data_IF_580603457681
#
_entry.id   IF_580603457681
#
_cell.length_a   1.000
_cell.length_b   1.000
_cell.length_c   1.000
_cell.angle_alpha   90.00
_cell.angle_beta   90.00
_cell.angle_gamma   90.00
#
_symmetry.space_group_name_H-M   'P 1'
#
loop_
_entity.id
_entity.type
_entity.pdbx_description
1 polymer ?
#
# COMPACT_ATOMS: atom_id res chain seq x y z
N UNK A 1 -0.38 -6.03 18.59
CA UNK A 1 0.85 -7.36 18.92
C UNK A 1 0.61 -7.47 17.58
N UNK A 2 1.76 -7.30 16.60
CA UNK A 2 1.89 -7.94 15.49
C UNK A 2 1.88 -9.59 15.37
N UNK A 3 1.21 -9.61 14.95
CA UNK A 3 1.11 -11.55 15.14
C UNK A 3 1.11 -12.31 13.43
N UNK A 4 2.76 -11.66 13.15
CA UNK A 4 2.87 -11.78 11.91
C UNK A 4 4.15 -13.48 12.43
N UNK A 5 3.97 -14.94 11.63
CA UNK A 5 4.60 -15.65 11.83
C UNK A 5 6.46 -15.69 11.67
N UNK A 6 6.49 -14.08 10.67
CA UNK A 6 8.22 -14.06 10.10
C UNK A 6 8.07 -12.21 10.85
N UNK A 7 9.38 -11.84 11.53
CA UNK A 7 9.63 -10.51 11.86
C UNK A 7 9.67 -9.50 10.55
N UNK A 8 10.32 -10.26 9.71
CA UNK A 8 10.34 -9.46 8.44
C UNK A 8 9.67 -10.35 7.17
N UNK A 9 9.79 -9.71 6.05
CA UNK A 9 9.35 -10.60 4.78
C UNK A 9 10.59 -11.27 3.99
N UNK A 10 11.69 -10.62 4.51
CA UNK A 10 13.26 -11.40 4.10
C UNK A 10 13.34 -12.49 4.70
N UNK A 11 13.13 -12.49 6.56
CA UNK A 11 13.32 -13.91 6.66
C UNK A 11 12.15 -15.09 6.29
N UNK A 12 10.89 -14.95 5.73
CA UNK A 12 10.16 -15.51 5.28
C UNK A 12 11.33 -16.28 3.87
N UNK A 13 12.05 -15.10 3.04
CA UNK A 13 12.34 -15.39 1.96
C UNK A 13 13.77 -16.37 2.01
N UNK A 14 14.49 -15.97 3.06
CA UNK A 14 15.79 -16.85 3.35
C UNK A 14 15.07 -18.74 4.50
N UNK A 15 13.97 -18.18 5.34
CA UNK A 15 13.29 -19.77 5.34
C UNK A 15 12.83 -20.77 4.16
N UNK A 16 12.51 -19.79 2.73
CA UNK A 16 11.90 -20.55 2.13
C UNK A 16 12.89 -21.04 1.12
N UNK A 17 13.64 -20.42 1.11
CA UNK A 17 15.63 -21.24 -0.12
C UNK A 17 15.90 -22.13 1.25
N UNK A 18 15.52 -22.58 2.56
CA UNK A 18 16.15 -23.78 3.51
C UNK A 18 15.61 -24.90 3.12
N UNK A 19 14.00 -25.04 2.66
CA UNK A 19 13.37 -25.43 2.49
C UNK A 19 13.74 -26.75 1.36
N UNK A 20 13.48 -27.93 1.56
CA UNK A 20 13.95 -29.00 0.57
C UNK A 20 13.14 -29.42 -0.94
N UNK A 21 13.54 -29.42 -2.01
CA UNK A 21 12.55 -29.72 -2.99
C UNK A 21 11.67 -31.20 -2.59
N UNK A 22 10.37 -31.01 -2.90
CA UNK A 22 9.53 -31.82 -2.81
C UNK A 22 8.53 -32.51 -3.73
N UNK A 23 8.83 -33.85 -3.87
CA UNK A 23 8.26 -34.11 -5.51
C UNK A 23 6.81 -35.51 -4.66
N UNK A 24 5.39 -35.07 -5.36
CA UNK A 24 4.56 -35.75 -4.56
C UNK A 24 4.28 -36.35 -5.98
N UNK A 25 3.87 -37.68 -5.87
CA UNK A 25 2.81 -38.35 -6.80
C UNK A 25 1.12 -38.61 -6.54
N UNK A 26 0.80 -37.65 -6.99
CA UNK A 26 -1.06 -37.36 -7.03
C UNK A 26 -1.21 -38.90 -7.90
N UNK A 27 -2.24 -40.02 -7.18
CA UNK A 27 -2.42 -40.86 -7.90
C UNK A 27 -4.04 -40.52 -7.54
N UNK A 28 -5.11 -40.74 -8.74
CA UNK A 28 -6.11 -40.94 -9.07
C UNK A 28 -6.74 -41.98 -8.23
N UNK A 29 -7.47 -42.07 -7.68
CA UNK A 29 -8.49 -42.68 -6.95
C UNK A 29 -9.54 -44.07 -8.05
N UNK A 30 -9.48 -43.58 -9.02
CA UNK A 30 -9.69 -44.79 -10.49
C UNK A 30 -8.53 -44.78 -11.28
N UNK A 31 -8.55 -46.17 -11.83
CA UNK A 31 -7.53 -46.89 -12.41
C UNK A 31 -7.18 -46.02 -14.01
N UNK A 32 -8.71 -45.12 -14.69
CA UNK A 32 -8.04 -44.52 -15.91
C UNK A 32 -7.85 -43.10 -15.65
N UNK A 33 -7.33 -42.55 -14.24
CA UNK A 33 -6.69 -41.18 -14.10
C UNK A 33 -5.74 -41.47 -14.17
N UNK A 34 -4.74 -40.90 -15.02
CA UNK A 34 -2.62 -40.97 -14.49
C UNK A 34 -2.70 -40.63 -13.47
N UNK A 35 -1.43 -41.24 -13.07
CA UNK A 35 -0.84 -40.57 -11.76
C UNK A 35 -0.21 -39.16 -12.09
N UNK A 36 -0.10 -38.01 -11.28
CA UNK A 36 0.54 -36.62 -12.02
C UNK A 36 1.52 -36.93 -10.48
N UNK A 37 2.77 -36.15 -11.56
CA UNK A 37 3.99 -35.97 -10.65
C UNK A 37 4.02 -34.44 -10.37
N UNK A 38 3.71 -34.12 -9.12
CA UNK A 38 4.13 -32.96 -8.95
C UNK A 38 5.06 -32.20 -8.07
N UNK A 39 6.07 -31.52 -8.57
CA UNK A 39 7.37 -30.95 -7.98
C UNK A 39 7.45 -29.72 -7.29
N UNK A 40 7.28 -29.45 -6.01
CA UNK A 40 7.28 -28.07 -5.29
C UNK A 40 9.11 -27.98 -5.57
N UNK A 41 9.67 -26.89 -6.10
CA UNK A 41 10.55 -25.89 -5.81
C UNK A 41 10.77 -24.67 -5.29
N UNK A 42 11.24 -24.77 -4.25
CA UNK A 42 10.80 -23.64 -3.18
C UNK A 42 11.70 -22.46 -3.50
N UNK A 43 12.92 -22.85 -4.10
CA UNK A 43 14.21 -21.91 -5.13
C UNK A 43 13.47 -20.86 -5.92
N UNK A 44 12.62 -21.79 -6.98
CA UNK A 44 11.83 -21.73 -7.94
C UNK A 44 10.48 -20.43 -7.59
N UNK A 45 9.60 -20.87 -6.38
CA UNK A 45 9.15 -20.14 -5.97
C UNK A 45 9.53 -18.68 -5.57
N UNK A 46 10.81 -18.99 -5.26
CA UNK A 46 11.66 -17.65 -4.09
C UNK A 46 11.02 -16.98 -5.66
N UNK A 47 12.10 -17.44 -6.66
CA UNK A 47 12.60 -16.48 -7.34
C UNK A 47 11.39 -15.65 -8.39
N UNK A 48 9.90 -16.33 -8.10
CA UNK A 48 9.11 -16.75 -8.93
C UNK A 48 7.98 -14.78 -8.18
N UNK A 49 8.07 -14.76 -6.75
CA UNK A 49 7.65 -14.07 -5.96
C UNK A 49 8.48 -12.72 -5.94
N UNK A 50 9.63 -12.74 -6.24
CA UNK A 50 10.73 -11.73 -6.17
C UNK A 50 10.80 -11.35 -7.56
N UNK A 51 10.55 -11.50 -8.73
CA UNK A 51 10.24 -10.85 -10.32
C UNK A 51 8.73 -10.71 -9.94
N UNK A 52 7.52 -10.91 -9.40
CA UNK A 52 6.10 -9.92 -9.36
C UNK A 52 6.47 -8.75 -8.24
N UNK A 53 6.89 -8.83 -7.00
CA UNK A 53 7.42 -8.21 -6.25
C UNK A 53 8.10 -6.70 -6.57
N UNK A 54 9.34 -6.94 -7.36
CA UNK A 54 10.07 -6.47 -8.06
C UNK A 54 9.08 -5.46 -9.15
N UNK A 55 8.32 -6.06 -10.39
CA UNK A 55 7.47 -5.50 -10.62
C UNK A 55 6.11 -4.82 -10.31
N UNK A 56 5.93 -5.16 -9.06
CA UNK A 56 4.50 -3.85 -8.37
C UNK A 56 5.95 -2.83 -8.02
N UNK A 57 6.64 -2.92 -7.31
CA UNK A 57 7.69 -2.28 -6.75
C UNK A 57 8.20 -1.23 -7.92
N UNK A 58 8.40 -1.19 -9.06
CA UNK A 58 8.40 -0.32 -9.98
C UNK A 58 7.10 0.60 -9.81
N UNK A 59 6.01 -0.36 -11.02
CA UNK A 59 4.65 0.45 -10.99
C UNK A 59 4.34 0.81 -9.84
N UNK A 60 4.49 0.79 -8.59
CA UNK A 60 4.16 1.65 -7.23
C UNK A 60 4.83 3.06 -7.09
N UNK A 61 5.89 2.65 -7.62
CA UNK A 61 7.02 3.92 -7.85
C UNK A 61 6.27 4.90 -8.64
N UNK A 62 5.99 5.01 -9.58
CA UNK A 62 5.09 5.63 -10.36
C UNK A 62 4.23 6.03 -9.85
N UNK A 63 3.48 5.07 -9.75
CA UNK A 63 1.43 5.33 -9.53
C UNK A 63 1.71 6.33 -8.10
N UNK A 64 2.64 5.83 -7.34
CA UNK A 64 2.52 6.96 -6.16
C UNK A 64 3.01 8.61 -6.94
N UNK A 65 4.14 8.62 -7.26
CA UNK A 65 4.03 9.85 -7.95
C UNK A 65 2.54 10.12 -8.34
N UNK A 66 2.13 9.72 -9.12
CA UNK A 66 0.81 10.28 -9.54
C UNK A 66 -0.23 10.75 -8.47
N UNK A 67 -0.27 9.69 -7.03
CA UNK A 67 -0.76 10.07 -6.26
C UNK A 67 -0.68 11.16 -5.52
N UNK A 68 0.67 11.56 -5.36
CA UNK A 68 1.19 12.89 -4.68
C UNK A 68 0.73 14.18 -5.31
N UNK A 69 0.56 13.86 -7.04
CA UNK A 69 0.05 14.86 -7.38
C UNK A 69 -1.15 15.53 -8.17
N UNK A 70 -2.23 14.17 -7.46
CA UNK A 70 -3.92 14.62 -7.12
C UNK A 70 -3.96 15.49 -6.32
N UNK A 71 -3.53 15.79 -5.13
CA UNK A 71 -3.83 16.64 -4.40
C UNK A 71 -4.77 17.43 -5.18
N UNK A 72 -3.71 18.69 -5.81
CA UNK A 72 -3.98 19.78 -5.97
C UNK A 72 -5.22 19.80 -7.11
N UNK A 73 -5.30 18.52 -7.41
CA UNK A 73 -6.31 18.29 -8.99
C UNK A 73 -7.64 18.22 -8.46
N UNK A 74 -7.35 17.20 -6.87
CA UNK A 74 -8.63 16.98 -6.38
C UNK A 74 -9.69 18.55 -5.41
N UNK A 75 -8.83 19.28 -5.50
CA UNK A 75 -9.57 20.24 -4.93
C UNK A 75 -9.89 21.37 -6.12
N UNK A 76 -9.37 21.63 -6.58
CA UNK A 76 -9.55 22.49 -8.14
C UNK A 76 -10.83 21.80 -8.49
N UNK A 77 -10.68 20.64 -8.86
CA UNK A 77 -11.71 19.70 -9.25
C UNK A 77 -12.72 20.28 -8.61
N UNK A 78 -12.99 20.21 -7.18
CA UNK A 78 -13.72 20.31 -6.49
C UNK A 78 -14.68 21.96 -6.18
N UNK A 79 -13.80 23.24 -6.31
CA UNK A 79 -14.25 24.35 -6.67
C UNK A 79 -14.58 24.81 -8.19
N UNK A 80 -13.83 23.94 -9.15
CA UNK A 80 -14.93 24.38 -10.29
C UNK A 80 -16.14 23.63 -10.26
N UNK A 81 -16.46 22.62 -9.67
CA UNK A 81 -17.65 22.11 -9.88
C UNK A 81 -18.25 22.93 -8.80
N UNK A 82 -18.20 23.29 -7.49
CA UNK A 82 -19.12 24.68 -6.84
C UNK A 82 -18.75 25.30 -7.77
N UNK A 83 -18.28 26.49 -8.45
CA UNK A 83 -18.76 27.52 -8.90
C UNK A 83 -19.52 26.99 -10.62
N UNK A 84 -19.35 25.46 -10.80
CA UNK A 84 -20.54 25.57 -12.02
C UNK A 84 -21.81 24.45 -11.13
N UNK A 85 -22.08 24.65 -9.96
CA UNK A 85 -23.46 24.28 -9.35
C UNK A 85 -24.34 25.54 -10.02
N UNK A 86 -23.73 26.70 -9.80
CA UNK A 86 -24.68 27.86 -10.09
C UNK A 86 -25.15 27.91 -11.86
N UNK A 87 -24.55 27.56 -12.72
CA UNK A 87 -24.44 27.57 -14.12
C UNK A 87 -25.31 25.72 -14.87
N UNK A 88 -24.84 24.69 -14.44
CA UNK A 88 -25.95 23.66 -15.19
C UNK A 88 -26.07 22.64 -14.13
N UNK A 89 -27.04 21.57 -14.56
CA UNK A 89 -27.58 20.85 -13.74
C UNK A 89 -27.12 19.08 -14.05
N UNK A 90 -25.86 19.25 -14.87
CA UNK A 90 -25.02 17.99 -15.10
C UNK A 90 -23.96 17.63 -14.57
N UNK A 91 -23.96 17.06 -13.24
CA UNK A 91 -22.82 17.36 -12.18
C UNK A 91 -22.30 15.98 -12.54
N UNK A 92 -21.16 15.85 -12.92
CA UNK A 92 -19.80 14.92 -12.88
C UNK A 92 -19.49 14.69 -11.26
N UNK A 93 -19.68 13.29 -11.15
CA UNK A 93 -18.66 13.27 -9.43
C UNK A 93 -17.32 13.27 -9.54
N UNK A 94 -16.88 12.95 -8.20
CA UNK A 94 -15.34 13.05 -8.26
C UNK A 94 -14.90 11.81 -8.83
N UNK A 95 -15.64 10.61 -9.27
CA UNK A 95 -15.76 9.48 -9.50
C UNK A 95 -15.33 9.46 -11.27
N UNK A 96 -16.01 10.65 -12.00
CA UNK A 96 -15.57 10.78 -13.21
C UNK A 96 -14.51 11.32 -13.74
N UNK A 97 -13.81 12.21 -12.58
CA UNK A 97 -12.61 12.37 -13.11
C UNK A 97 -11.62 11.21 -13.42
N UNK A 98 -11.30 10.26 -12.91
CA UNK A 98 -10.82 8.71 -12.92
C UNK A 98 -11.39 8.13 -14.80
N UNK A 99 -11.89 8.59 -15.55
CA UNK A 99 -11.80 7.72 -16.73
C UNK A 99 -10.92 8.51 -17.46
N UNK A 100 -9.69 9.29 -17.25
CA UNK A 100 -8.45 9.82 -17.74
C UNK A 100 -7.86 9.02 -17.04
N UNK A 101 -7.38 7.93 -16.31
CA UNK A 101 -6.08 6.89 -16.42
C UNK A 101 -6.12 6.06 -17.51
N UNK A 102 -5.60 6.57 -18.24
CA UNK A 102 -4.95 6.18 -19.88
C UNK A 102 -3.43 5.84 -19.46
N UNK A 103 -2.75 6.49 -18.33
CA UNK A 103 -1.39 6.31 -17.86
C UNK A 103 -0.94 4.48 -17.12
N UNK A 104 -2.69 4.47 -16.72
CA UNK A 104 -2.31 3.04 -16.10
C UNK A 104 -2.37 1.80 -17.34
N UNK A 105 -2.81 2.21 -18.29
CA UNK A 105 -2.72 1.24 -19.32
C UNK A 105 -1.26 0.91 -20.58
N UNK A 106 -1.15 2.13 -20.59
CA UNK A 106 0.17 2.57 -21.08
C UNK A 106 1.43 2.74 -20.48
N UNK A 107 2.60 2.47 -20.43
CA UNK A 107 3.44 2.64 -20.30
C UNK A 107 3.92 4.01 -20.91
N UNK A 108 3.33 5.54 -20.35
CA UNK A 108 3.81 6.46 -21.52
C UNK A 108 5.15 6.91 -21.22
N UNK A 109 6.12 6.87 -20.18
CA UNK A 109 7.41 6.71 -20.07
C UNK A 109 8.48 6.15 -20.27
N UNK A 110 8.26 4.85 -20.39
CA UNK A 110 9.40 4.30 -21.15
C UNK A 110 8.63 3.18 -22.16
N UNK A 111 8.66 3.92 -23.35
CA UNK A 111 8.53 3.02 -24.74
C UNK A 111 9.76 2.03 -24.88
N UNK A 112 10.76 1.86 -24.36
CA UNK A 112 11.83 1.03 -24.35
C UNK A 112 11.78 -0.02 -23.16
N UNK A 113 10.54 -0.04 -22.61
CA UNK A 113 9.95 -1.34 -21.61
C UNK A 113 9.31 -1.89 -22.25
N UNK A 114 9.74 -3.31 -22.00
CA UNK A 114 8.99 -4.62 -22.89
C UNK A 114 7.94 -4.73 -21.55
N UNK A 115 8.07 -4.09 -20.74
CA UNK A 115 6.83 -4.19 -19.16
C UNK A 115 5.68 -4.00 -19.23
N UNK A 116 4.55 -5.11 -20.35
CA UNK A 116 2.89 -4.53 -20.12
C UNK A 116 2.97 -4.46 -18.57
N UNK A 117 1.94 -3.64 -18.31
CA UNK A 117 1.46 -3.13 -16.60
C UNK A 117 0.80 -4.27 -16.42
N UNK A 118 1.16 -4.84 -14.72
CA UNK A 118 0.49 -5.63 -13.93
C UNK A 118 -0.82 -6.03 -14.26
N UNK A 119 -2.35 -6.81 -14.61
CA UNK A 119 -3.12 -7.27 -15.15
C UNK A 119 -3.45 -6.26 -13.65
N UNK A 120 -3.83 -6.79 -12.47
CA UNK A 120 -4.15 -5.77 -11.52
C UNK A 120 -3.93 -4.48 -11.02
N UNK A 121 -3.09 -3.29 -12.64
CA UNK A 121 -2.29 -2.41 -11.84
C UNK A 121 -3.70 -1.50 -11.45
N UNK A 122 -4.93 -1.18 -12.29
CA UNK A 122 -5.55 -0.10 -11.89
C UNK A 122 -6.32 -0.52 -10.31
N UNK A 123 -6.29 -2.02 -10.08
CA UNK A 123 -6.65 -3.00 -8.79
C UNK A 123 -5.69 -1.79 -7.44
N UNK A 124 -4.51 -1.98 -8.00
CA UNK A 124 -3.26 -1.75 -7.21
C UNK A 124 -3.72 -0.38 -6.64
N UNK A 125 -3.30 0.31 -7.53
CA UNK A 125 -3.50 1.86 -7.70
C UNK A 125 -4.68 2.99 -7.13
N UNK A 126 -6.02 1.88 -7.02
CA UNK A 126 -7.35 2.73 -6.36
C UNK A 126 -7.01 2.20 -4.45
N UNK A 127 -6.08 1.01 -4.36
CA UNK A 127 -5.93 0.70 -3.03
C UNK A 127 -4.58 1.81 -2.68
N UNK A 128 -3.67 2.13 -3.57
CA UNK A 128 -2.35 2.97 -2.84
C UNK A 128 -3.42 4.01 -2.51
N UNK A 129 -4.05 4.74 -3.51
CA UNK A 129 -5.12 5.88 -2.81
C UNK A 129 -5.58 5.83 -1.77
N UNK A 130 -6.38 4.89 -1.42
CA UNK A 130 -7.17 4.19 -0.34
C UNK A 130 -6.53 4.40 0.96
N UNK A 131 -5.12 3.68 1.10
CA UNK A 131 -4.19 3.16 2.22
C UNK A 131 -3.38 4.74 2.53
N UNK A 132 -3.10 5.65 1.21
CA UNK A 132 -2.31 6.79 1.75
C UNK A 132 -3.25 7.63 1.86
N UNK A 133 -4.71 7.86 2.06
CA UNK A 133 -5.55 8.45 2.21
C UNK A 133 -5.74 8.10 4.12
N UNK A 134 -6.13 7.15 4.07
CA UNK A 134 -5.90 6.19 5.53
C UNK A 134 -4.75 6.69 6.43
N UNK A 135 -3.60 6.49 5.83
CA UNK A 135 -2.69 6.90 6.48
C UNK A 135 -2.45 8.37 6.58
N UNK A 136 -2.72 9.22 5.96
CA UNK A 136 -3.04 10.77 5.82
C UNK A 136 -3.64 10.98 6.99
N UNK A 137 -4.80 10.59 7.24
CA UNK A 137 -6.43 11.08 8.39
C UNK A 137 -5.05 10.17 9.41
N UNK A 138 -4.36 9.37 9.75
CA UNK A 138 -4.17 8.88 11.18
C UNK A 138 -2.96 9.88 11.09
N UNK A 139 -1.83 10.16 10.34
CA UNK A 139 -0.84 11.16 10.92
C UNK A 139 -1.27 12.93 11.48
N UNK A 140 -2.65 13.25 10.79
CA UNK A 140 -3.46 14.52 11.08
C UNK A 140 -4.00 14.34 12.08
N UNK A 141 -4.69 12.97 12.32
CA UNK A 141 -5.17 13.12 13.70
C UNK A 141 -4.13 12.37 14.95
N UNK A 142 -3.12 11.75 14.71
CA UNK A 142 -1.83 12.17 15.64
C UNK A 142 -0.79 12.99 16.24
N UNK A 143 -0.80 13.90 15.05
CA UNK A 143 -0.40 15.44 15.38
C UNK A 143 -1.13 16.40 16.30
N UNK A 144 -2.50 16.20 15.87
CA UNK A 144 -3.81 17.11 16.94
C UNK A 144 -3.41 16.38 18.27
N UNK A 145 -3.53 14.88 18.40
CA UNK A 145 -3.65 14.57 19.40
C UNK A 145 -2.20 14.46 20.52
N UNK A 146 -1.16 14.57 20.02
CA UNK A 146 0.36 14.81 20.29
C UNK A 146 -0.15 16.69 21.11
N UNK A 147 -0.13 17.37 19.93
CA UNK A 147 -0.51 19.15 20.65
C UNK A 147 -1.29 19.06 21.42
N UNK A 148 -2.09 18.32 21.68
CA UNK A 148 -3.23 18.03 22.81
C UNK A 148 -2.80 17.33 24.13
N UNK A 149 -1.78 16.65 24.04
CA UNK A 149 -1.08 16.34 25.43
C UNK A 149 0.17 17.23 25.79
N UNK A 150 0.82 17.69 25.01
CA UNK A 150 1.63 19.51 25.24
C UNK A 150 0.65 20.22 25.40
N UNK A 151 -0.56 20.40 25.58
CA UNK A 151 -1.22 21.74 25.96
C UNK A 151 -1.22 22.64 24.63
N UNK A 152 -1.02 22.50 23.82
CA UNK A 152 -0.70 23.61 22.59
C UNK A 152 -1.43 23.48 21.34
N UNK A 153 -2.35 23.04 21.77
CA UNK A 153 -3.59 22.43 20.41
C UNK A 153 -4.63 24.02 20.71
N UNK A 154 -4.67 24.73 19.62
CA UNK A 154 -5.35 25.59 19.71
C UNK A 154 -6.94 24.82 19.88
N UNK A 155 -8.16 26.56 20.03
CA UNK A 155 -9.30 26.06 19.70
C UNK A 155 -10.19 25.63 19.01
N UNK A 156 -9.76 25.76 17.82
CA UNK A 156 -9.77 25.48 16.56
C UNK A 156 -9.50 24.22 15.81
N UNK A 157 -8.49 23.69 16.50
CA UNK A 157 -8.19 22.55 15.96
C UNK A 157 -8.19 21.31 16.62
N UNK A 158 -8.75 21.75 18.28
CA UNK A 158 -9.40 20.96 19.29
C UNK A 158 -10.94 20.98 18.75
N UNK A 159 -11.90 21.80 17.98
CA UNK A 159 -12.81 21.04 17.20
C UNK A 159 -12.85 20.45 16.11
N UNK A 160 -11.73 20.15 15.54
CA UNK A 160 -11.59 20.02 14.00
C UNK A 160 -10.93 18.62 14.58
N UNK A 161 -10.22 18.06 15.10
CA UNK A 161 -9.84 17.17 15.65
C UNK A 161 -10.83 15.87 16.65
N UNK A 162 -11.81 16.68 17.25
CA UNK A 162 -13.42 15.69 17.36
C UNK A 162 -13.82 15.23 16.23
N UNK A 163 -14.25 16.46 15.27
CA UNK A 163 -14.96 16.25 14.11
C UNK A 163 -14.18 14.97 13.08
N UNK A 164 -12.91 15.33 12.60
CA UNK A 164 -12.13 14.34 11.65
C UNK A 164 -12.17 12.95 12.53
N UNK A 165 -12.38 12.77 13.87
CA UNK A 165 -11.99 11.58 14.67
C UNK A 165 -13.75 10.84 14.51
N UNK A 166 -14.52 11.56 14.97
CA UNK A 166 -16.07 11.24 15.05
C UNK A 166 -15.93 10.72 13.02
N UNK A 167 -16.07 11.64 12.49
CA UNK A 167 -15.95 11.23 10.97
C UNK A 167 -15.04 10.02 10.08
N UNK A 168 -13.87 10.02 11.13
CA UNK A 168 -13.05 8.61 10.45
C UNK A 168 -13.59 7.24 10.82
N UNK A 169 -13.85 7.70 12.35
CA UNK A 169 -14.91 6.26 12.95
C UNK A 169 -16.29 5.38 12.38
N UNK A 170 -16.74 6.72 12.01
CA UNK A 170 -17.96 6.12 11.00
C UNK A 170 -17.74 5.78 9.69
N UNK A 171 -16.69 6.14 9.13
CA UNK A 171 -15.57 5.24 8.01
C UNK A 171 -15.06 4.24 7.68
N UNK A 172 -14.72 3.97 9.42
CA UNK A 172 -14.03 2.82 9.08
C UNK A 172 -14.25 1.59 8.11
N UNK A 173 -15.62 1.49 7.98
CA UNK A 173 -15.99 0.06 6.95
C UNK A 173 -15.60 0.52 5.33
N UNK A 174 -15.20 1.50 4.71
CA UNK A 174 -15.03 2.12 3.93
C UNK A 174 -12.96 1.99 3.64
N UNK A 175 -12.60 1.59 4.54
CA UNK A 175 -11.32 1.18 4.50
C UNK A 175 -10.96 -0.16 4.61
N UNK A 176 -12.07 -0.69 5.45
CA UNK A 176 -11.60 -2.37 5.05
C UNK A 176 -12.53 -3.38 4.81
N UNK A 177 -12.39 -4.22 4.50
CA UNK A 177 -13.00 -5.20 3.98
C UNK A 177 -12.90 -5.88 2.39
N UNK A 178 -14.06 -5.95 1.80
CA UNK A 178 -14.08 -6.38 0.33
C UNK A 178 -14.35 -4.33 -0.21
N UNK A 179 -13.67 -3.91 -0.71
CA UNK A 179 -13.69 -2.38 -1.51
C UNK A 179 -13.81 -1.88 -2.83
N UNK A 180 -14.92 -1.74 -3.08
CA UNK A 180 -15.19 -1.31 -4.35
C UNK A 180 -14.23 0.00 -4.84
N UNK A 181 -14.07 -0.10 -6.33
CA UNK A 181 -13.30 1.05 -6.71
C UNK A 181 -13.86 2.63 -6.70
N UNK A 182 -12.80 3.39 -6.05
CA UNK A 182 -13.47 4.64 -6.13
C UNK A 182 -13.86 5.12 -4.60
N UNK A 183 -13.49 4.81 -3.31
CA UNK A 183 -13.91 4.84 -2.06
C UNK A 183 -13.39 6.20 -1.83
N UNK A 184 -12.22 5.96 -1.94
CA UNK A 184 -11.41 7.64 -1.61
C UNK A 184 -11.66 8.78 -2.02
N UNK A 185 -12.70 8.88 -3.00
CA UNK A 185 -13.25 9.64 -3.82
C UNK A 185 -14.36 9.93 -2.86
N UNK A 186 -15.27 8.59 -2.53
CA UNK A 186 -16.84 8.87 -1.89
C UNK A 186 -16.60 9.37 -0.59
N UNK A 187 -15.27 9.27 0.01
CA UNK A 187 -14.62 9.78 1.64
C UNK A 187 -14.54 11.58 1.24
N UNK A 188 -13.48 11.48 0.39
CA UNK A 188 -13.05 12.94 0.02
C UNK A 188 -14.70 13.77 -0.55
N UNK A 189 -15.14 13.30 -0.85
CA UNK A 189 -16.53 14.08 -1.75
C UNK A 189 -17.56 14.42 0.02
N UNK A 190 -17.69 13.61 0.58
CA UNK A 190 -18.60 13.25 1.89
C UNK A 190 -17.98 14.21 2.69
N UNK A 191 -16.44 14.82 3.22
CA UNK A 191 -15.46 15.37 3.25
C UNK A 191 -16.02 16.86 3.34
N UNK A 192 -16.27 16.66 2.02
CA UNK A 192 -16.06 18.33 1.36
C UNK A 192 -17.60 19.16 1.40
N UNK A 193 -18.39 17.53 0.87
CA UNK A 193 -19.74 18.38 1.10
C UNK A 193 -20.28 18.36 2.75
N UNK A 194 -19.94 18.09 3.62
CA UNK A 194 -20.00 18.02 4.91
C UNK A 194 -20.24 19.90 5.37
N UNK A 195 -20.95 20.05 5.95
CA UNK A 195 -21.47 21.51 5.50
C UNK A 195 -20.67 22.35 7.22
N UNK A 196 -20.26 23.78 6.99
CA UNK A 196 -19.42 24.28 8.05
C UNK A 196 -20.22 24.32 9.11
N UNK A 197 -19.72 23.99 10.48
CA UNK A 197 -20.46 23.93 11.62
C UNK A 197 -19.85 24.43 12.55
N UNK A 198 -20.47 24.93 13.60
CA UNK A 198 -20.35 26.08 14.76
C UNK A 198 -20.27 25.41 16.11
N UNK A 199 -19.09 25.72 16.73
CA UNK A 199 -19.23 24.44 18.28
C UNK A 199 -18.50 25.71 18.96
N UNK A 200 -19.66 25.44 20.33
CA UNK A 200 -18.74 26.65 21.73
C UNK A 200 -17.82 25.76 22.13
N UNK A 201 -16.96 26.28 22.87
CA UNK A 201 -15.83 25.81 23.50
C UNK A 201 -15.93 26.31 25.03
N UNK A 202 -16.18 25.46 25.78
CA UNK A 202 -16.27 25.90 27.33
C UNK A 202 -14.80 26.59 27.57
N UNK A 203 -14.62 28.03 27.92
CA UNK A 203 -13.36 28.28 28.50
C UNK A 203 -13.02 27.99 29.77
N UNK A 204 -12.16 26.82 29.90
CA UNK A 204 -11.81 26.49 31.01
C UNK A 204 -11.80 27.26 32.39
N UNK A 205 -12.57 26.82 32.76
CA UNK A 205 -12.34 26.81 34.97
C UNK A 205 -11.69 28.06 35.66
N UNK A 206 -12.22 28.89 34.60
CA UNK A 206 -11.87 30.48 35.84
C UNK A 206 -12.88 30.38 36.75
N UNK A 207 -13.37 30.36 37.86
CA UNK A 207 -14.41 30.06 38.64
C UNK A 207 -14.24 31.79 39.45
N UNK A 208 -14.56 32.34 38.31
CA UNK A 208 -14.67 34.07 38.06
C UNK A 208 -15.21 34.02 36.59
N UNK A 209 -16.93 33.70 37.08
CA UNK A 209 -17.98 34.71 36.57
C UNK A 209 -18.01 35.56 35.19
N UNK A 210 -16.80 35.25 34.44
CA UNK A 210 -17.86 36.38 32.92
C UNK A 210 -17.51 34.94 32.06
N UNK A 211 -18.95 34.78 31.14
CA UNK A 211 -19.50 33.45 30.41
C UNK A 211 -18.81 33.93 28.89
N UNK A 212 -17.46 33.98 28.97
CA UNK A 212 -16.56 34.17 27.36
C UNK A 212 -16.96 32.71 26.77
N UNK A 213 -18.01 32.24 26.06
CA UNK A 213 -17.68 31.57 25.35
C UNK A 213 -17.34 31.37 23.83
N UNK A 214 -16.21 31.31 23.19
CA UNK A 214 -15.58 30.80 22.50
C UNK A 214 -16.38 30.20 21.51
N UNK A 215 -16.54 30.35 20.16
CA UNK A 215 -17.35 29.83 18.70
C UNK A 215 -16.25 29.80 18.25
N UNK A 216 -15.67 28.08 17.85
CA UNK A 216 -15.15 27.83 16.74
C UNK A 216 -15.75 27.63 15.56
N UNK A 217 -15.37 27.74 14.55
CA UNK A 217 -15.67 27.01 13.06
C UNK A 217 -14.81 25.93 12.96
N UNK A 218 -15.88 24.83 12.41
CA UNK A 218 -15.24 23.60 12.11
C UNK A 218 -15.40 23.94 10.18
N UNK A 219 -14.10 24.04 9.31
CA UNK A 219 -13.85 23.96 7.96
C UNK A 219 -13.70 22.54 7.55
N UNK A 220 -14.78 21.88 6.75
CA UNK A 220 -14.38 20.11 6.25
C UNK A 220 -13.36 20.81 5.42
N UNK A 221 -13.15 21.58 4.10
CA UNK A 221 -12.50 22.42 3.38
C UNK A 221 -10.76 22.25 3.59
N UNK A 222 -10.60 22.93 4.56
CA UNK A 222 -9.65 23.13 5.32
C UNK A 222 -9.03 21.37 6.22
N UNK A 223 -10.21 20.98 6.16
CA UNK A 223 -9.58 19.32 6.71
C UNK A 223 -9.26 18.45 5.79
N UNK A 224 -9.91 18.69 4.65
CA UNK A 224 -9.82 17.86 3.73
C UNK A 224 -8.32 18.24 2.94
N UNK A 225 -8.02 19.78 2.84
CA UNK A 225 -6.55 20.26 2.61
C UNK A 225 -5.63 19.84 3.18
N UNK A 226 -5.80 19.78 4.30
CA UNK A 226 -4.82 19.42 5.30
C UNK A 226 -4.57 17.62 4.99
N UNK A 227 -5.39 16.76 5.27
CA UNK A 227 -5.50 15.26 4.12
C UNK A 227 -5.05 15.21 2.98
N UNK A 228 -5.02 15.42 2.22
CA UNK A 228 -4.63 15.63 1.08
C UNK A 228 -2.98 16.22 0.69
N UNK A 229 -2.84 17.45 1.46
CA UNK A 229 -1.17 17.77 2.24
C UNK A 229 -0.24 16.52 2.70
N UNK A 230 -0.86 15.84 3.49
CA UNK A 230 -0.40 15.10 4.22
C UNK A 230 -0.51 13.87 3.39
N UNK A 231 -1.39 12.97 2.72
CA UNK A 231 -1.52 12.10 1.46
C UNK A 231 -0.53 12.11 0.42
N UNK A 232 0.06 13.32 -0.20
CA UNK A 232 1.56 13.90 -0.97
C UNK A 232 2.38 13.59 -0.14
N UNK A 233 2.97 13.80 1.19
CA UNK A 233 3.63 13.37 2.00
C UNK A 233 3.90 12.01 2.13
N UNK A 234 2.92 11.32 2.47
CA UNK A 234 2.88 9.87 2.65
C UNK A 234 3.34 8.91 1.60
N UNK A 235 2.83 9.50 0.00
CA UNK A 235 3.05 9.01 -1.43
C UNK A 235 4.38 9.45 -1.65
N UNK A 236 4.76 10.01 -1.37
CA UNK A 236 6.28 10.78 -1.44
C UNK A 236 7.52 9.29 -0.66
N UNK A 237 7.11 9.16 0.82
CA UNK A 237 7.97 8.68 1.72
C UNK A 237 7.70 7.05 1.30
N UNK A 238 6.58 6.70 0.72
CA UNK A 238 6.25 5.23 0.21
C UNK A 238 6.65 4.98 -1.15
N UNK A 239 6.98 6.13 -1.83
CA UNK A 239 7.53 6.14 -3.13
C UNK A 239 9.22 5.91 -3.38
N UNK A 240 9.76 6.50 -1.95
CA UNK A 240 11.31 6.21 -1.45
C UNK A 240 11.43 4.86 -1.52
N UNK A 241 10.43 3.98 -0.99
CA UNK A 241 10.83 2.69 0.11
C UNK A 241 10.15 1.71 -1.37
N UNK A 242 9.29 2.14 -2.09
CA UNK A 242 9.13 1.03 -3.07
C UNK A 242 10.30 1.05 -4.36
N UNK A 243 10.82 2.13 -4.64
CA UNK A 243 12.27 2.15 -5.49
C UNK A 243 13.48 1.61 -4.99
N UNK A 244 13.68 1.51 -3.77
CA UNK A 244 14.36 0.29 -3.09
C UNK A 244 14.85 -0.73 -2.90
N UNK A 245 12.89 -1.57 -2.95
CA UNK A 245 12.95 -3.02 -3.14
C UNK A 245 13.42 -3.67 -3.99
N UNK A 246 14.17 -3.19 -5.14
CA UNK A 246 14.91 -4.05 -6.43
C UNK A 246 16.21 -3.92 -5.21
N UNK A 247 17.13 -3.54 -4.76
CA UNK A 247 18.13 -3.31 -4.21
C UNK A 247 17.74 -4.93 -3.07
N UNK A 248 16.81 -4.83 -2.16
CA UNK A 248 16.81 -5.96 -1.20
C UNK A 248 16.45 -7.29 -1.79
N UNK A 249 15.46 -7.43 -3.02
CA UNK A 249 15.68 -8.41 -3.98
C UNK A 249 16.93 -9.03 -4.63
N UNK A 250 17.77 -7.86 -4.77
CA UNK A 250 19.33 -8.43 -5.38
C UNK A 250 20.12 -8.97 -3.89
N UNK A 251 20.05 -8.59 -2.88
CA UNK A 251 20.13 -9.43 -1.69
C UNK A 251 20.04 -10.90 -1.50
N UNK A 252 18.31 -11.30 -1.70
CA UNK A 252 17.95 -12.38 -1.35
C UNK A 252 18.24 -13.50 -3.17
N UNK A 253 18.32 -12.91 -3.89
CA UNK A 253 19.27 -13.19 -5.26
C UNK A 253 20.48 -13.75 -4.98
N UNK A 254 21.13 -12.95 -4.93
CA UNK A 254 22.73 -13.61 -4.68
C UNK A 254 22.88 -14.33 -3.13
N UNK A 255 21.58 -14.15 -2.13
CA UNK A 255 21.73 -15.28 -1.39
C UNK A 255 21.24 -16.98 -2.16
N UNK A 256 20.69 -16.99 -3.28
CA UNK A 256 19.84 -18.09 -3.92
C UNK A 256 21.11 -18.74 -4.98
N UNK A 257 21.53 -17.65 -5.26
CA UNK A 257 23.10 -17.94 -6.13
C UNK A 257 24.18 -18.45 -5.71
N UNK A 258 24.64 -18.30 -4.15
CA UNK A 258 25.67 -18.57 -3.64
C UNK A 258 25.22 -20.08 -3.13
N UNK A 259 23.82 -20.19 -2.62
CA UNK A 259 23.35 -21.38 -2.44
C UNK A 259 23.48 -22.85 -3.39
N UNK A 260 22.93 -22.06 -4.22
CA UNK A 260 23.23 -23.08 -5.76
C UNK A 260 24.68 -23.51 -6.12
N UNK A 261 25.72 -22.72 -6.17
CA UNK A 261 26.90 -22.95 -6.25
C UNK A 261 27.70 -24.10 -4.84
N UNK A 262 26.78 -23.77 -4.09
CA UNK A 262 27.56 -24.50 -2.89
C UNK A 262 27.17 -26.21 -2.60
N UNK A 263 25.74 -26.33 -3.58
CA UNK A 263 24.50 -27.89 -3.68
C UNK A 263 25.21 -28.20 -5.07
N UNK A 264 26.33 -27.80 -5.94
CA UNK A 264 26.94 -28.26 -6.48
C UNK A 264 28.16 -29.01 -6.64
N UNK A 265 28.82 -28.36 -5.58
CA UNK A 265 30.03 -28.89 -5.31
C UNK A 265 29.89 -29.89 -4.32
N UNK A 266 28.83 -30.34 -3.41
CA UNK A 266 29.31 -31.20 -2.95
C UNK A 266 28.38 -32.59 -3.46
N UNK A 267 27.79 -32.43 -4.20
CA UNK A 267 27.23 -33.66 -5.57
C UNK A 267 28.61 -34.20 -6.50
N UNK A 268 29.35 -32.82 -6.64
CA UNK A 268 30.51 -33.25 -7.41
C UNK A 268 31.44 -34.03 -6.79
N UNK A 269 32.15 -34.21 -5.21
CA UNK A 269 33.32 -35.02 -4.72
C UNK A 269 32.31 -36.13 -4.34
N UNK A 270 31.05 -36.17 -4.14
CA UNK A 270 30.48 -37.78 -3.63
C UNK A 270 30.44 -39.04 -5.45
N UNK A 271 30.63 -38.27 -6.00
CA UNK A 271 30.51 -39.24 -7.34
C UNK A 271 31.99 -39.03 -7.92
N UNK A 272 32.98 -38.57 -7.24
CA UNK A 272 34.47 -39.06 -7.12
C UNK A 272 34.85 -40.08 -6.55
N UNK A 273 34.36 -40.18 -4.97
CA UNK A 273 34.52 -41.13 -4.23
C UNK A 273 34.22 -42.39 -4.80
N UNK A 274 33.10 -42.44 -4.98
CA UNK A 274 32.06 -43.53 -5.93
C UNK A 274 33.00 -44.40 -6.78
N UNK A 275 33.64 -43.94 -7.65
CA UNK A 275 34.33 -44.26 -8.83
C UNK A 275 35.60 -44.98 -8.79
N UNK A 276 36.38 -44.44 -7.79
CA UNK A 276 37.53 -45.14 -6.87
C UNK A 276 38.13 -46.65 -6.34
N UNK A 277 37.16 -47.14 -6.16
CA UNK A 277 36.66 -48.49 -5.57
C UNK A 277 37.14 -49.72 -6.55
N UNK A 278 37.42 -49.77 -7.58
CA UNK A 278 37.04 -50.94 -8.35
C UNK A 278 38.45 -51.74 -8.92
N UNK A 279 39.10 -52.03 -8.34
CA UNK A 279 40.52 -52.20 -9.28
C UNK A 279 41.37 -53.38 -8.65
N UNK A 280 40.51 -54.33 -7.75
CA UNK A 280 40.96 -55.31 -7.18
C UNK A 280 41.67 -56.62 -8.14
N UNK A 281 42.83 -56.95 -8.88
CA UNK A 281 43.33 -57.89 -9.03
C UNK A 281 42.85 -58.79 -8.81
N UNK A 282 42.72 -59.98 -9.57
CA UNK A 282 42.57 -61.56 -9.51
C UNK A 282 43.88 -62.28 -10.31
N UNK A 283 44.88 -62.71 -9.64
CA UNK A 283 45.39 -63.51 -10.25
C UNK A 283 45.08 -65.05 -10.45
#
# INVERSE_FOLDING_TARGET
MDTTRFPTWDNYFEKLLEEPKESWIIQGHQAHIPAYSWDIDPSSLCSRILSVREQLSREFANDLQVVSDMGGQTLQWYWERVKNMDKSSSLSSLKGSRDYFLFLEINVDDPQSDHKPSPLRRGNFDLLILLATEEAIHRVLNRWELKKSTGELRGSEFVCHGFLENFYQDKQHLFHGPVTYGKTDDILEELLSSSLSFKNIPENGGENGNDGTSSSVIDPTQIAELILREREQVALEWKEIASEAPQYHMKIQKLRLDRMMMGNKGQAEETRESSSGGGGIFE
#
